data_IF_390600820915
#
_entry.id   IF_390600820915
#
_cell.length_a   1.000
_cell.length_b   1.000
_cell.length_c   1.000
_cell.angle_alpha   90.00
_cell.angle_beta   90.00
_cell.angle_gamma   90.00
#
_symmetry.space_group_name_H-M   'P 1'
#
loop_
_entity.id
_entity.type
_entity.pdbx_description
1 polymer ?
#
# COMPACT_ATOMS: atom_id res chain seq x y z
N UNK A 1 -13.77 -16.53 -42.85
CA UNK A 1 -13.74 -15.81 -41.55
C UNK A 1 -13.53 -15.90 -39.99
N UNK A 2 -12.42 -15.60 -39.78
CA UNK A 2 -11.85 -15.94 -38.36
C UNK A 2 -12.53 -15.03 -37.22
N UNK A 3 -13.31 -15.72 -36.28
CA UNK A 3 -13.56 -15.01 -34.77
C UNK A 3 -12.50 -13.99 -34.28
N UNK A 4 -12.38 -12.84 -34.21
CA UNK A 4 -12.49 -11.58 -33.55
C UNK A 4 -12.87 -11.36 -32.46
N UNK A 5 -14.18 -11.46 -32.10
CA UNK A 5 -15.00 -11.64 -30.97
C UNK A 5 -14.40 -12.64 -29.90
N UNK A 6 -14.08 -14.12 -29.87
CA UNK A 6 -13.45 -15.10 -28.87
C UNK A 6 -11.95 -14.68 -28.35
N UNK A 7 -11.30 -13.85 -29.40
CA UNK A 7 -9.55 -13.48 -29.05
C UNK A 7 -9.93 -12.67 -27.62
N UNK A 8 -10.66 -11.44 -27.85
CA UNK A 8 -10.89 -9.73 -26.86
C UNK A 8 -11.38 -11.23 -25.29
N UNK A 9 -12.36 -12.14 -25.79
CA UNK A 9 -13.20 -12.74 -24.46
C UNK A 9 -12.11 -13.83 -23.92
N UNK A 10 -11.24 -14.40 -24.84
CA UNK A 10 -10.01 -14.93 -24.00
C UNK A 10 -8.79 -14.20 -23.23
N UNK A 11 -8.59 -12.55 -23.80
CA UNK A 11 -7.58 -11.77 -23.33
C UNK A 11 -8.08 -10.71 -22.27
N UNK A 12 -9.31 -11.11 -21.95
CA UNK A 12 -9.92 -10.62 -20.37
C UNK A 12 -10.25 -11.63 -19.65
N UNK A 13 -10.11 -12.67 -20.12
CA UNK A 13 -10.54 -13.85 -19.09
C UNK A 13 -9.17 -14.64 -18.41
N UNK A 14 -8.24 -14.06 -18.89
CA UNK A 14 -6.54 -14.02 -18.66
C UNK A 14 -5.49 -12.98 -18.26
N UNK A 15 -6.27 -11.65 -18.83
CA UNK A 15 -5.53 -10.54 -18.31
C UNK A 15 -6.29 -9.87 -17.42
N UNK A 16 -5.84 -9.63 -16.39
CA UNK A 16 -5.84 -8.83 -15.20
C UNK A 16 -6.90 -9.17 -13.79
N UNK A 17 -6.84 -10.23 -13.15
CA UNK A 17 -7.61 -10.71 -12.17
C UNK A 17 -7.14 -10.41 -10.99
N UNK A 18 -7.17 -9.10 -10.99
CA UNK A 18 -6.77 -8.19 -9.77
C UNK A 18 -7.34 -8.89 -8.22
N UNK A 19 -6.12 -9.33 -7.49
CA UNK A 19 -6.93 -10.29 -6.17
C UNK A 19 -7.03 -9.11 -5.21
N UNK A 20 -7.91 -9.19 -4.88
CA UNK A 20 -8.62 -8.66 -3.11
C UNK A 20 -8.21 -7.87 -2.36
N UNK A 21 -6.47 -8.35 -2.15
CA UNK A 21 -5.59 -7.86 -1.11
C UNK A 21 -5.16 -6.94 -2.02
N UNK A 22 -4.75 -6.86 -3.37
CA UNK A 22 -4.11 -5.59 -4.06
C UNK A 22 -5.36 -4.70 -4.13
N UNK A 23 -6.51 -4.74 -4.52
CA UNK A 23 -7.60 -3.83 -4.70
C UNK A 23 -7.72 -2.94 -2.43
N UNK A 24 -7.40 -4.02 -2.05
CA UNK A 24 -7.51 -3.31 -0.47
C UNK A 24 -5.78 -2.39 -0.10
N UNK A 25 -4.77 -2.66 -0.56
CA UNK A 25 -3.75 -2.08 -0.77
C UNK A 25 -3.82 -0.93 -1.25
N UNK A 26 -4.53 -0.63 -2.19
CA UNK A 26 -4.73 0.35 -2.86
C UNK A 26 -5.55 1.41 -2.44
N UNK A 27 -6.85 0.64 -2.05
CA UNK A 27 -7.76 1.50 -1.25
C UNK A 27 -7.07 1.95 0.21
N UNK A 28 -6.44 1.31 1.00
CA UNK A 28 -5.76 1.76 2.26
C UNK A 28 -4.33 2.73 1.53
N UNK A 29 -3.74 2.96 0.77
CA UNK A 29 -2.74 4.57 0.14
C UNK A 29 -3.55 5.22 -0.38
N UNK A 30 -4.63 5.06 -1.03
CA UNK A 30 -5.64 6.26 -1.30
C UNK A 30 -6.51 6.99 -0.32
N UNK A 31 -6.87 5.99 0.76
CA UNK A 31 -7.25 6.76 1.96
C UNK A 31 -5.60 7.23 2.80
N UNK A 32 -4.91 6.98 2.86
CA UNK A 32 -4.02 7.40 3.18
C UNK A 32 -3.17 9.23 2.63
N UNK A 33 -3.14 8.38 1.03
CA UNK A 33 -3.10 10.17 0.54
C UNK A 33 -4.16 11.05 0.75
N UNK A 34 -5.55 10.79 0.82
CA UNK A 34 -6.57 11.49 1.03
C UNK A 34 -6.43 11.88 2.48
N UNK A 35 -6.42 11.70 3.28
CA UNK A 35 -6.00 11.94 4.67
C UNK A 35 -4.50 12.78 4.81
N UNK A 36 -3.60 12.42 3.46
CA UNK A 36 -2.11 13.81 4.03
C UNK A 36 -2.98 14.71 3.44
N UNK A 37 -3.43 14.64 2.14
CA UNK A 37 -3.67 15.74 1.34
C UNK A 37 -4.39 16.92 2.00
N UNK A 38 -5.57 16.15 2.90
CA UNK A 38 -5.93 17.22 3.97
C UNK A 38 -5.07 17.50 4.98
N UNK A 39 -4.42 16.91 5.28
CA UNK A 39 -3.65 17.52 6.25
C UNK A 39 -2.71 18.35 6.15
N UNK A 40 -2.24 18.42 5.14
CA UNK A 40 -1.52 19.39 4.29
C UNK A 40 -2.55 21.02 4.35
N UNK A 41 -3.38 20.55 4.03
CA UNK A 41 -4.73 21.90 3.94
C UNK A 41 -5.16 22.14 5.19
N UNK A 42 -5.45 21.52 6.38
CA UNK A 42 -5.88 21.71 7.23
C UNK A 42 -4.79 21.71 8.31
N UNK A 43 -3.89 22.04 8.27
CA UNK A 43 -2.31 21.73 9.10
C UNK A 43 -2.52 20.94 10.50
N UNK A 44 -2.61 19.56 10.06
CA UNK A 44 -2.87 18.40 10.49
C UNK A 44 -3.90 18.04 11.56
N UNK A 45 -5.14 18.79 10.96
CA UNK A 45 -6.28 18.69 12.24
C UNK A 45 -6.49 17.16 12.57
N UNK A 46 -7.27 16.81 13.31
CA UNK A 46 -7.69 15.42 13.77
C UNK A 46 -8.46 14.27 12.84
N UNK A 47 -9.23 15.11 11.79
CA UNK A 47 -10.14 14.45 10.92
C UNK A 47 -8.96 13.98 9.95
N UNK A 48 -7.64 15.05 9.53
CA UNK A 48 -6.65 14.08 8.50
C UNK A 48 -5.88 13.31 9.08
N UNK A 49 -5.64 13.45 10.31
CA UNK A 49 -5.03 12.14 10.94
C UNK A 49 -5.95 10.57 11.36
N UNK A 50 -7.11 10.67 11.79
CA UNK A 50 -8.08 10.01 11.86
C UNK A 50 -8.13 8.95 9.91
N UNK A 51 -8.22 10.21 9.03
CA UNK A 51 -8.32 9.51 7.72
C UNK A 51 -7.04 8.74 7.23
N UNK A 52 -5.87 9.18 7.62
CA UNK A 52 -4.51 8.51 7.60
C UNK A 52 -4.55 7.53 8.12
N UNK A 53 -4.86 7.38 9.77
CA UNK A 53 -5.10 6.59 10.53
C UNK A 53 -5.29 5.14 9.89
N UNK A 54 -6.53 5.74 9.35
CA UNK A 54 -7.51 4.33 9.00
C UNK A 54 -6.57 3.56 7.50
N UNK A 55 -6.18 4.03 6.94
CA UNK A 55 -5.36 3.94 5.86
C UNK A 55 -4.05 3.09 5.57
N UNK A 56 -3.37 3.59 6.94
CA UNK A 56 -2.01 2.90 7.46
C UNK A 56 -2.77 1.63 8.44
N UNK A 57 -3.89 1.48 9.12
CA UNK A 57 -4.37 0.57 10.21
C UNK A 57 -4.83 -0.63 8.74
N UNK A 58 -5.43 -0.18 7.98
CA UNK A 58 -5.68 -0.92 6.66
C UNK A 58 -4.94 -2.04 6.02
N UNK A 59 -3.80 -1.07 5.83
CA UNK A 59 -2.53 -1.59 5.15
C UNK A 59 -1.77 -2.48 5.78
N UNK A 60 -1.80 -2.78 7.43
CA UNK A 60 -1.30 -3.26 8.44
C UNK A 60 -2.21 -4.53 8.20
N UNK A 61 -2.95 -4.68 8.49
CA UNK A 61 -4.38 -5.54 8.62
C UNK A 61 -4.07 -6.60 7.76
N UNK A 62 -3.62 -5.85 6.51
CA UNK A 62 -3.61 -6.81 4.95
C UNK A 62 -2.78 -7.26 5.22
N UNK A 63 -1.74 -6.56 5.66
CA UNK A 63 -0.17 -7.03 5.45
C UNK A 63 -0.28 -8.26 6.99
N UNK A 64 -0.67 -8.17 8.15
CA UNK A 64 -0.31 -9.11 9.14
C UNK A 64 -1.35 -10.22 9.16
N UNK A 65 -2.77 -9.77 8.52
CA UNK A 65 -3.59 -11.34 9.04
C UNK A 65 -3.59 -12.32 8.24
N UNK A 66 -3.12 -12.00 7.03
CA UNK A 66 -2.31 -13.34 6.39
C UNK A 66 -1.18 -14.37 6.87
N UNK A 67 -0.48 -13.85 7.98
CA UNK A 67 0.58 -14.28 8.91
C UNK A 67 -0.25 -15.30 9.79
N UNK A 68 -1.29 -14.34 10.25
CA UNK A 68 -2.36 -15.11 11.48
C UNK A 68 -3.12 -15.89 10.74
N UNK A 69 -3.09 -16.78 9.66
CA UNK A 69 -4.11 -17.50 8.72
C UNK A 69 -5.10 -17.37 8.12
N UNK A 70 -5.81 -15.95 7.76
CA UNK A 70 -6.45 -15.46 6.88
C UNK A 70 -5.95 -15.70 5.79
N UNK A 71 -6.40 -16.94 4.84
CA UNK A 71 -6.09 -17.14 3.21
C UNK A 71 -6.73 -16.21 2.36
N UNK A 72 -7.68 -15.58 2.55
CA UNK A 72 -8.78 -14.98 1.32
C UNK A 72 -7.67 -13.80 1.02
N UNK A 73 -6.52 -13.25 2.08
CA UNK A 73 -5.66 -11.71 2.27
C UNK A 73 -4.64 -12.52 1.46
N UNK A 74 -4.10 -13.96 1.36
CA UNK A 74 -2.76 -13.98 1.19
C UNK A 74 -2.00 -13.90 -0.47
N UNK A 75 -1.69 -13.17 -0.20
CA UNK A 75 -0.39 -13.08 -1.74
C UNK A 75 -0.40 -14.40 -2.45
N UNK A 76 -1.05 -14.80 -3.29
CA UNK A 76 -0.22 -16.01 -3.80
C UNK A 76 1.04 -15.35 -4.36
N UNK A 77 2.39 -15.42 -3.47
CA UNK A 77 3.39 -15.24 -4.03
C UNK A 77 3.75 -16.72 -4.99
N UNK A 78 4.62 -15.92 -6.31
CA UNK A 78 5.23 -17.43 -7.41
C UNK A 78 6.41 -17.79 -6.38
N UNK A 79 6.90 -16.65 -5.94
CA UNK A 79 8.27 -17.31 -5.05
C UNK A 79 8.55 -15.94 -4.24
N UNK A 80 9.83 -16.31 -3.36
CA UNK A 80 10.98 -15.10 -2.57
C UNK A 80 11.12 -14.66 -3.38
N UNK A 81 11.83 -13.46 -3.47
CA UNK A 81 12.68 -12.81 -4.20
C UNK A 81 13.18 -11.44 -3.14
N UNK A 82 14.13 -11.59 -3.17
CA UNK A 82 14.94 -10.02 -2.78
C UNK A 82 14.33 -8.72 -2.88
N UNK A 83 13.54 -8.48 -4.26
CA UNK A 83 12.80 -7.19 -3.76
C UNK A 83 11.55 -7.32 -3.09
N UNK A 84 10.78 -8.56 -2.46
CA UNK A 84 9.69 -9.13 -2.26
C UNK A 84 9.84 -8.72 -0.62
N UNK A 85 11.09 -9.33 -0.28
CA UNK A 85 12.10 -8.55 0.80
C UNK A 85 12.40 -7.31 0.93
N UNK A 86 12.57 -6.58 0.26
CA UNK A 86 12.92 -5.40 0.52
C UNK A 86 12.06 -4.70 0.47
N UNK A 87 10.20 -4.75 -0.04
CA UNK A 87 9.41 -4.38 -0.11
C UNK A 87 8.74 -4.27 1.57
N UNK A 88 8.83 -5.47 1.64
CA UNK A 88 8.47 -6.22 3.46
C UNK A 88 9.29 -5.40 4.30
N UNK A 89 10.51 -5.11 4.43
CA UNK A 89 11.31 -4.19 5.31
C UNK A 89 10.59 -2.70 4.86
N UNK A 90 10.74 -2.56 3.93
CA UNK A 90 10.01 -0.88 3.59
C UNK A 90 8.83 -0.63 4.20
N UNK A 91 7.61 -1.90 4.11
CA UNK A 91 6.68 -1.17 4.48
C UNK A 91 6.56 -0.93 5.95
N UNK A 92 7.31 -1.71 6.67
CA UNK A 92 8.21 -1.42 8.11
C UNK A 92 8.44 0.04 8.51
N UNK A 93 9.52 0.57 7.59
CA UNK A 93 9.99 2.03 7.36
C UNK A 93 8.92 2.78 7.74
N UNK A 94 7.87 2.44 6.45
CA UNK A 94 6.33 3.55 5.66
C UNK A 94 5.89 3.67 7.85
N UNK A 95 5.67 2.26 8.25
CA UNK A 95 4.55 2.49 9.68
C UNK A 95 5.32 3.25 10.74
N UNK A 96 6.87 2.44 10.65
CA UNK A 96 7.58 3.62 11.53
C UNK A 96 7.49 5.43 11.36
N UNK A 97 8.05 5.46 10.55
CA UNK A 97 7.82 7.14 9.77
C UNK A 97 6.67 7.42 10.46
N UNK A 98 5.44 6.51 9.95
CA UNK A 98 3.95 7.78 10.30
C UNK A 98 3.76 7.62 11.83
N UNK A 99 4.08 6.36 12.55
CA UNK A 99 4.42 6.55 14.29
C UNK A 99 4.95 7.67 14.93
N UNK A 100 6.11 8.01 13.89
CA UNK A 100 7.05 8.96 14.44
C UNK A 100 6.49 10.82 14.03
N UNK A 101 5.70 10.72 12.71
CA UNK A 101 4.80 11.82 12.54
C UNK A 101 3.96 11.86 13.84
N UNK A 102 3.01 11.08 14.06
CA UNK A 102 1.90 10.93 15.19
C UNK A 102 2.79 11.47 16.11
N UNK A 103 3.53 11.19 16.64
CA UNK A 103 4.71 11.50 17.85
C UNK A 103 5.01 13.18 17.95
N UNK A 104 5.60 13.31 16.87
CA UNK A 104 6.15 14.65 16.52
C UNK A 104 4.98 15.95 16.36
N UNK A 105 3.48 15.30 15.98
CA UNK A 105 2.36 15.83 16.15
C UNK A 105 1.66 16.25 17.16
N UNK A 106 2.16 15.23 18.46
CA UNK A 106 1.40 15.17 20.10
C UNK A 106 2.37 16.03 20.66
N UNK A 107 3.79 16.25 20.00
CA UNK A 107 4.79 17.53 20.81
C UNK A 107 4.55 18.59 20.31
N UNK A 108 3.57 18.92 19.83
CA UNK A 108 3.27 20.53 18.48
C UNK A 108 3.49 20.67 17.53
N UNK A 109 4.88 20.17 16.85
CA UNK A 109 6.05 20.29 15.95
C UNK A 109 5.09 19.62 14.50
N UNK A 110 3.85 20.77 14.15
CA UNK A 110 3.53 20.53 13.02
C UNK A 110 4.49 20.56 11.97
N UNK A 111 5.38 21.36 11.13
CA UNK A 111 6.40 21.14 10.32
C UNK A 111 7.06 19.61 10.36
N UNK A 112 7.62 19.14 11.37
CA UNK A 112 8.14 18.03 11.41
C UNK A 112 7.18 16.62 10.83
N UNK A 113 5.95 16.88 12.02
CA UNK A 113 4.77 15.75 10.95
C UNK A 113 4.64 16.00 9.64
N UNK A 114 4.42 17.30 9.12
CA UNK A 114 4.23 17.24 7.58
C UNK A 114 5.59 16.92 6.87
N UNK A 115 6.57 17.10 6.94
CA UNK A 115 7.71 16.42 6.50
C UNK A 115 7.63 14.78 6.95
N UNK A 116 7.07 14.69 7.70
CA UNK A 116 7.33 12.73 8.17
C UNK A 116 6.04 12.30 7.38
N UNK A 117 5.16 12.91 7.11
CA UNK A 117 4.23 12.63 6.06
C UNK A 117 4.42 12.20 4.91
N UNK A 118 4.90 13.45 4.11
CA UNK A 118 5.48 13.40 2.94
C UNK A 118 6.47 12.03 2.83
N UNK A 119 7.27 12.13 3.57
CA UNK A 119 8.39 10.95 3.84
C UNK A 119 7.95 9.94 3.41
N UNK A 120 6.81 9.82 4.38
CA UNK A 120 5.78 8.42 4.17
C UNK A 120 5.17 8.08 3.32
N UNK A 121 4.76 9.05 2.37
CA UNK A 121 3.50 8.88 1.54
C UNK A 121 5.05 8.67 0.11
N UNK A 122 6.43 9.04 -0.19
CA UNK A 122 7.63 8.83 -0.94
C UNK A 122 7.46 7.25 -0.76
N UNK A 123 8.09 6.84 0.38
CA UNK A 123 8.40 5.71 0.99
C UNK A 123 7.24 4.82 0.56
N UNK A 124 6.22 5.27 0.93
CA UNK A 124 4.76 3.92 0.88
C UNK A 124 4.61 3.83 -0.63
N UNK A 125 4.70 5.03 -1.39
CA UNK A 125 4.43 4.79 -3.25
C UNK A 125 5.74 4.35 -4.17
N UNK A 126 7.03 4.05 -2.98
CA UNK A 126 8.50 3.08 -3.73
C UNK A 126 8.01 1.73 -2.86
N UNK A 127 7.78 1.77 -2.18
CA UNK A 127 6.90 0.38 -1.33
C UNK A 127 5.96 -0.57 -2.73
N UNK A 128 5.22 0.24 -2.38
CA UNK A 128 3.56 -0.38 -3.19
C UNK A 128 4.01 -0.55 -4.42
N UNK A 129 4.77 0.37 -5.70
CA UNK A 129 5.13 -0.08 -6.90
C UNK A 129 6.56 -1.31 -6.74
N UNK A 130 7.43 -1.04 -5.72
CA UNK A 130 8.73 -1.93 -6.00
C UNK A 130 7.28 -4.03 -6.06
N UNK A 131 6.41 -3.88 -4.59
CA UNK A 131 5.68 -4.89 -4.78
C UNK A 131 4.45 -5.27 -5.99
N UNK A 132 4.52 -4.29 -6.64
CA UNK A 132 3.55 -4.49 -7.57
C UNK A 132 4.82 -5.07 -8.44
N UNK A 133 5.68 -4.66 -8.75
CA UNK A 133 6.46 -5.26 -9.69
C UNK A 133 7.20 -6.61 -9.49
N UNK A 134 7.49 -6.51 -8.14
CA UNK A 134 8.35 -8.32 -8.16
C UNK A 134 6.80 -9.55 -8.02
N UNK A 135 5.78 -8.82 -7.42
CA UNK A 135 4.96 -9.84 -8.11
C UNK A 135 4.86 -10.57 -9.85
N UNK A 136 4.43 -9.21 -10.37
CA UNK A 136 4.53 -9.18 -11.84
C UNK A 136 5.46 -9.78 -13.02
N UNK A 137 6.72 -9.21 -12.91
CA UNK A 137 7.96 -8.95 -13.92
C UNK A 137 8.72 -9.86 -13.66
N UNK A 138 8.83 -10.46 -12.43
CA UNK A 138 9.56 -12.16 -12.03
C UNK A 138 8.68 -13.52 -11.75
N UNK A 139 8.27 -13.81 -12.97
CA UNK A 139 8.27 -15.22 -12.82
C UNK A 139 9.48 -16.18 -12.21
N UNK A 140 10.12 -16.58 -11.44
CA UNK A 140 11.11 -16.80 -10.77
C UNK A 140 10.77 -18.70 -10.88
N UNK A 141 12.24 -18.74 -12.18
CA UNK A 141 12.30 -20.95 -11.84
C UNK A 141 12.60 -20.79 -10.84
#
# INVERSE_FOLDING_TARGET
MPDSGRRWFFLFKHGLTVELNQILYIIAYCTFMAGAARSFRDNGSRGSVWIMSSGVILDFLISMLPVLGVKSLSVNLPGTNGIIIFAIIFGFVVWLTYLAALGARAKGNKPLFHLLIAVAEIAWFIDFISFLYGMYKFPLY
#
